data_IF_115293975830
#
_entry.id   IF_115293975830
#
_cell.length_a   1.000
_cell.length_b   1.000
_cell.length_c   1.000
_cell.angle_alpha   90.00
_cell.angle_beta   90.00
_cell.angle_gamma   90.00
#
_symmetry.space_group_name_H-M   'P 1'
#
loop_
_entity.id
_entity.type
_entity.pdbx_description
1 polymer ?
#
# COMPACT_ATOMS: atom_id res chain seq x y z
N UNK A 1 -16.22 43.44 31.88
CA UNK A 1 -17.59 42.88 31.61
C UNK A 1 -18.24 43.78 30.56
N UNK A 2 -17.93 42.77 28.93
CA UNK A 2 -18.68 43.61 28.04
C UNK A 2 -19.65 42.36 27.51
N UNK A 3 -19.38 41.26 27.56
CA UNK A 3 -19.90 40.24 26.96
C UNK A 3 -21.07 39.64 27.53
N UNK A 4 -22.01 39.77 28.41
CA UNK A 4 -23.24 39.82 28.36
C UNK A 4 -24.16 40.28 27.98
N UNK A 5 -24.34 41.60 27.59
CA UNK A 5 -25.66 42.70 27.25
C UNK A 5 -26.03 42.18 25.72
N UNK A 6 -25.29 41.87 25.26
CA UNK A 6 -25.45 41.55 23.83
C UNK A 6 -26.84 40.18 23.17
N UNK A 7 -27.31 39.41 24.24
CA UNK A 7 -27.42 38.44 24.28
C UNK A 7 -28.81 37.95 24.29
N UNK A 8 -29.37 39.66 24.82
CA UNK A 8 -31.11 39.29 24.82
C UNK A 8 -31.68 40.71 24.09
N UNK A 9 -30.88 40.93 22.92
CA UNK A 9 -31.50 42.03 21.94
C UNK A 9 -31.66 41.71 20.63
N UNK A 10 -32.51 41.98 20.09
CA UNK A 10 -32.61 42.00 18.61
C UNK A 10 -32.39 43.34 17.54
N UNK A 11 -30.80 43.07 16.93
CA UNK A 11 -30.56 44.31 15.85
C UNK A 11 -31.56 45.25 14.84
N UNK A 12 -32.22 46.00 14.89
CA UNK A 12 -33.30 46.51 14.20
C UNK A 12 -32.81 47.46 12.96
N UNK A 13 -33.07 47.67 12.07
CA UNK A 13 -32.75 48.75 11.11
C UNK A 13 -33.79 49.73 11.28
N UNK A 14 -33.78 51.53 11.53
CA UNK A 14 -35.03 51.91 11.62
C UNK A 14 -35.12 52.20 9.69
N UNK A 15 -36.18 53.03 9.58
CA UNK A 15 -36.72 53.74 7.93
C UNK A 15 -35.86 54.81 7.71
N UNK A 16 -34.82 55.36 8.70
CA UNK A 16 -33.64 56.25 8.54
C UNK A 16 -32.49 55.65 8.42
N UNK A 17 -32.34 54.16 8.18
CA UNK A 17 -31.00 53.24 7.77
C UNK A 17 -30.40 53.06 9.23
N UNK A 18 -30.51 53.81 10.29
CA UNK A 18 -29.78 53.33 11.29
C UNK A 18 -29.89 52.06 12.40
N UNK A 19 -28.83 51.44 12.33
CA UNK A 19 -29.06 50.37 13.57
C UNK A 19 -29.06 50.65 15.01
N UNK A 20 -30.28 49.73 15.60
CA UNK A 20 -30.77 50.17 16.85
C UNK A 20 -30.82 49.19 17.62
N UNK A 21 -30.81 48.72 18.61
CA UNK A 21 -30.93 47.16 19.50
C UNK A 21 -32.07 47.09 19.96
N UNK A 22 -33.19 46.62 20.34
CA UNK A 22 -34.68 46.25 20.47
C UNK A 22 -34.56 45.24 21.76
N UNK A 23 -34.90 45.47 23.06
CA UNK A 23 -34.56 45.14 24.14
C UNK A 23 -35.56 45.55 25.14
N UNK A 24 -36.54 44.85 25.29
CA UNK A 24 -37.63 44.95 26.24
C UNK A 24 -38.93 45.56 25.94
N UNK A 25 -38.94 45.59 24.41
CA UNK A 25 -40.27 46.75 23.70
C UNK A 25 -39.36 48.46 23.67
N UNK A 26 -38.61 48.30 23.39
CA UNK A 26 -37.97 50.08 23.63
C UNK A 26 -36.67 49.91 22.92
N UNK A 27 -36.34 51.06 22.35
CA UNK A 27 -35.09 51.07 21.16
C UNK A 27 -33.81 51.73 21.56
N UNK A 28 -32.83 50.85 21.82
CA UNK A 28 -31.29 51.39 22.51
C UNK A 28 -30.74 51.70 21.74
N UNK A 29 -29.98 52.83 22.02
CA UNK A 29 -28.31 53.27 20.69
C UNK A 29 -27.45 52.13 21.05
N UNK A 30 -26.66 51.46 20.01
CA UNK A 30 -25.67 50.18 19.74
C UNK A 30 -24.41 51.41 21.17
N UNK A 31 -23.75 50.50 21.96
CA UNK A 31 -22.78 51.19 22.65
C UNK A 31 -21.56 51.30 21.50
N UNK A 32 -21.15 52.85 21.29
CA UNK A 32 -20.49 52.86 20.42
C UNK A 32 -19.04 53.03 20.38
N UNK A 33 -18.67 52.78 22.09
CA UNK A 33 -17.32 53.32 22.89
C UNK A 33 -16.67 51.66 21.86
N UNK A 34 -15.81 52.10 20.71
CA UNK A 34 -14.51 51.17 20.54
C UNK A 34 -14.37 51.16 18.68
N UNK A 35 -15.74 51.64 18.10
CA UNK A 35 -15.16 51.56 16.86
C UNK A 35 -14.41 52.37 16.09
N UNK A 36 -13.27 52.69 16.15
CA UNK A 36 -12.37 53.67 15.37
C UNK A 36 -12.62 53.13 13.97
N UNK A 37 -13.44 54.35 13.06
CA UNK A 37 -13.76 54.57 12.04
C UNK A 37 -12.29 54.35 10.89
N UNK A 38 -11.54 53.71 10.37
CA UNK A 38 -10.80 53.40 9.44
C UNK A 38 -11.08 54.83 8.64
N UNK A 39 -10.81 55.78 8.09
CA UNK A 39 -10.77 56.86 6.73
C UNK A 39 -9.90 56.48 5.73
N UNK A 40 -10.16 56.25 4.80
CA UNK A 40 -9.15 55.84 3.79
C UNK A 40 -8.32 56.94 3.50
N UNK A 41 -7.37 56.68 3.62
CA UNK A 41 -5.92 57.45 2.91
C UNK A 41 -5.33 58.02 3.69
N UNK A 42 -4.53 57.19 4.37
CA UNK A 42 -3.24 57.22 4.64
C UNK A 42 -1.81 55.97 4.52
N UNK A 43 -1.44 56.45 3.32
CA UNK A 43 -0.22 55.53 3.16
C UNK A 43 0.97 55.37 4.13
N UNK A 44 0.72 54.27 5.23
CA UNK A 44 1.63 54.31 5.95
C UNK A 44 2.81 53.23 5.06
N UNK A 45 3.98 53.45 5.65
CA UNK A 45 5.20 52.13 4.89
C UNK A 45 4.86 50.86 5.13
N UNK A 46 4.93 49.88 5.23
CA UNK A 46 4.33 48.68 5.29
C UNK A 46 5.56 47.96 5.70
N UNK A 47 6.14 48.24 7.23
CA UNK A 47 6.69 47.33 7.76
C UNK A 47 6.14 45.98 8.08
N UNK A 48 5.85 45.21 7.82
CA UNK A 48 5.96 43.51 8.15
C UNK A 48 6.53 43.32 9.44
N UNK A 49 5.63 43.22 10.95
CA UNK A 49 6.29 42.15 11.56
C UNK A 49 6.31 41.12 11.16
N UNK A 50 7.54 40.49 11.16
CA UNK A 50 8.47 39.68 11.10
C UNK A 50 7.44 38.90 11.91
N UNK A 51 6.15 38.21 12.03
CA UNK A 51 5.61 37.24 13.14
C UNK A 51 6.98 36.15 13.27
N UNK A 52 7.63 35.84 13.62
CA UNK A 52 7.99 34.36 13.84
C UNK A 52 6.87 34.14 14.60
N UNK A 53 6.65 32.76 13.11
CA UNK A 53 5.47 32.27 13.10
C UNK A 53 6.13 30.44 13.84
N UNK A 54 5.78 30.51 15.61
CA UNK A 54 5.80 29.38 16.20
C UNK A 54 5.77 28.49 15.48
N UNK A 55 6.44 27.59 15.10
CA UNK A 55 6.65 26.59 14.30
C UNK A 55 6.10 25.46 14.88
N UNK A 56 5.42 25.53 16.12
CA UNK A 56 4.91 24.78 16.85
C UNK A 56 2.81 24.27 16.78
N UNK A 57 2.47 25.61 15.90
CA UNK A 57 1.05 25.78 15.98
C UNK A 57 0.26 25.14 14.76
N UNK A 58 0.98 24.51 13.97
CA UNK A 58 0.50 23.97 12.67
C UNK A 58 0.20 23.08 12.38
N UNK A 59 0.75 22.21 13.37
CA UNK A 59 0.00 20.97 13.30
C UNK A 59 -1.13 20.26 14.12
N UNK A 60 -2.28 21.06 13.60
CA UNK A 60 -3.39 20.40 13.59
C UNK A 60 -3.69 19.14 12.89
N UNK A 61 -3.22 17.62 13.32
CA UNK A 61 -2.87 16.76 12.70
C UNK A 61 -4.40 16.29 12.20
N UNK A 62 -4.41 16.77 10.38
CA UNK A 62 -5.66 16.29 9.10
C UNK A 62 -5.25 15.00 9.32
N UNK A 63 -6.16 14.38 9.92
CA UNK A 63 -6.17 13.18 9.90
C UNK A 63 -6.59 12.26 8.18
N UNK A 64 -6.09 11.40 7.49
CA UNK A 64 -6.08 11.43 5.86
C UNK A 64 -7.84 11.14 5.25
N UNK A 65 -8.74 11.44 6.63
CA UNK A 65 -10.24 11.51 5.84
C UNK A 65 -10.38 13.04 5.37
N UNK A 66 -9.77 14.04 5.72
CA UNK A 66 -9.78 15.53 5.26
C UNK A 66 -9.35 15.35 3.66
N UNK A 67 -8.63 14.02 3.06
CA UNK A 67 -7.99 14.47 1.97
C UNK A 67 -8.71 13.83 1.07
N UNK A 68 -9.83 12.54 1.52
CA UNK A 68 -9.95 11.90 0.40
C UNK A 68 -11.75 11.87 0.47
N UNK A 69 -12.27 11.93 -1.16
CA UNK A 69 -13.24 11.70 -1.61
C UNK A 69 -13.97 10.57 -1.14
N UNK A 70 -15.50 10.40 -1.64
CA UNK A 70 -16.28 9.14 -1.46
C UNK A 70 -15.51 8.28 -2.01
N UNK A 71 -15.46 8.57 -3.60
CA UNK A 71 -14.79 8.10 -4.69
C UNK A 71 -13.42 7.09 -4.25
N UNK A 72 -12.70 7.97 -4.18
CA UNK A 72 -11.05 7.56 -3.02
C UNK A 72 -11.34 7.25 -2.15
N UNK A 73 -12.31 6.83 -1.13
CA UNK A 73 -12.33 6.12 0.20
C UNK A 73 -12.78 4.38 -0.57
N UNK A 74 -13.89 4.45 -1.61
CA UNK A 74 -14.02 3.37 -2.04
C UNK A 74 -13.05 2.70 -2.61
N UNK A 75 -12.22 3.66 -3.24
CA UNK A 75 -10.50 2.99 -3.95
C UNK A 75 -9.61 2.36 -3.45
N UNK A 76 -9.51 2.94 -1.48
CA UNK A 76 -9.02 2.53 -0.70
C UNK A 76 -9.46 1.10 -0.71
N UNK A 77 -10.87 0.98 -0.11
CA UNK A 77 -10.88 -0.25 0.27
C UNK A 77 -10.84 -1.31 -0.52
N UNK A 78 -11.18 -1.11 -1.72
CA UNK A 78 -10.77 -2.01 -3.26
C UNK A 78 -9.64 -2.49 -3.04
N UNK A 79 -8.56 -1.73 -2.56
CA UNK A 79 -7.01 -1.64 -2.36
C UNK A 79 -6.89 -2.37 -1.90
N UNK A 80 -7.65 -2.51 -0.47
CA UNK A 80 -7.30 -3.25 0.95
C UNK A 80 -7.59 -4.69 0.51
N UNK A 81 -8.99 -5.08 -0.03
CA UNK A 81 -9.28 -6.21 0.03
C UNK A 81 -9.05 -6.98 -1.30
N UNK A 82 -8.56 -6.35 -2.61
CA UNK A 82 -7.40 -7.26 -3.30
C UNK A 82 -6.44 -7.80 -2.38
N UNK A 83 -5.60 -6.81 -1.84
CA UNK A 83 -4.03 -7.26 -1.11
C UNK A 83 -4.28 -8.22 -0.34
N UNK A 84 -5.70 -8.35 0.62
CA UNK A 84 -5.97 -9.57 1.49
C UNK A 84 -6.51 -10.93 0.27
N UNK A 85 -7.02 -10.27 -0.93
CA UNK A 85 -7.55 -11.74 -1.93
C UNK A 85 -5.75 -12.49 -2.03
N UNK A 86 -4.80 -11.37 -2.49
CA UNK A 86 -4.01 -11.42 -2.78
C UNK A 86 -3.20 -12.69 -1.56
N UNK A 87 -2.99 -12.14 -0.64
CA UNK A 87 -2.51 -12.83 0.33
C UNK A 87 -3.33 -14.03 0.68
N UNK A 88 -4.32 -13.91 1.05
CA UNK A 88 -4.75 -15.56 1.10
C UNK A 88 -4.79 -16.44 0.54
N UNK A 89 -4.53 -15.76 -0.96
CA UNK A 89 -3.93 -16.78 -2.28
C UNK A 89 -2.97 -17.49 -2.20
N UNK A 90 -1.66 -16.46 -1.44
CA UNK A 90 -0.52 -17.01 -1.18
C UNK A 90 -0.23 -17.85 -0.04
N UNK A 91 -1.13 -17.84 1.09
CA UNK A 91 -1.25 -18.06 2.08
C UNK A 91 -1.73 -20.07 1.94
N UNK A 92 -2.84 -19.82 1.31
CA UNK A 92 -3.07 -21.35 0.72
C UNK A 92 -1.91 -21.52 0.19
N UNK A 93 -1.57 -21.49 -1.29
CA UNK A 93 -0.56 -21.95 -2.28
C UNK A 93 0.73 -22.64 -0.59
N UNK A 94 0.98 -21.82 0.03
CA UNK A 94 2.44 -22.16 0.89
C UNK A 94 2.06 -23.45 1.87
N UNK A 95 0.62 -23.61 2.16
CA UNK A 95 -0.02 -24.82 2.97
C UNK A 95 0.05 -25.62 2.04
N UNK A 96 -0.22 -25.68 0.70
CA UNK A 96 -0.88 -26.90 0.04
C UNK A 96 0.69 -27.34 -0.62
N UNK A 97 1.82 -26.57 -0.95
CA UNK A 97 3.21 -26.96 -0.87
C UNK A 97 3.56 -27.85 0.15
N UNK A 98 3.33 -27.09 1.67
CA UNK A 98 4.29 -27.49 2.83
C UNK A 98 3.26 -28.84 3.07
N UNK A 99 2.21 -29.17 2.79
CA UNK A 99 1.54 -30.93 2.53
C UNK A 99 2.28 -31.47 1.55
N UNK A 100 2.52 -30.90 0.36
CA UNK A 100 3.13 -31.75 -0.74
C UNK A 100 4.26 -32.33 -0.48
N UNK A 101 5.05 -31.25 0.18
CA UNK A 101 6.82 -31.97 0.56
C UNK A 101 6.35 -32.61 1.87
N UNK A 102 5.80 -33.05 3.03
CA UNK A 102 5.55 -33.90 3.99
C UNK A 102 5.06 -35.27 2.94
N UNK A 103 4.32 -35.32 1.87
CA UNK A 103 3.69 -36.45 1.20
C UNK A 103 5.22 -37.20 0.19
N UNK A 104 5.92 -35.58 0.33
CA UNK A 104 6.66 -36.52 -0.50
C UNK A 104 7.94 -37.22 0.01
N UNK A 105 8.04 -36.52 1.45
CA UNK A 105 9.11 -37.60 2.39
C UNK A 105 8.65 -38.84 2.65
N UNK A 106 6.89 -38.82 3.04
CA UNK A 106 6.59 -40.15 3.51
C UNK A 106 6.20 -41.07 2.42
N UNK A 107 6.07 -40.32 1.06
CA UNK A 107 6.63 -41.89 -0.10
C UNK A 107 8.04 -42.13 0.08
N UNK A 108 8.84 -41.33 -0.08
CA UNK A 108 10.00 -41.36 -0.20
C UNK A 108 10.17 -42.65 1.44
N UNK A 109 9.72 -42.57 2.42
CA UNK A 109 9.65 -42.95 3.39
C UNK A 109 9.31 -44.69 3.49
N UNK A 110 8.59 -45.18 2.46
CA UNK A 110 7.64 -46.17 2.03
C UNK A 110 6.40 -46.18 3.01
N UNK A 111 5.71 -44.82 3.71
CA UNK A 111 4.73 -44.90 4.42
C UNK A 111 3.48 -44.44 3.78
N UNK A 112 3.85 -44.15 1.96
CA UNK A 112 2.31 -43.87 1.44
C UNK A 112 2.70 -44.70 0.37
N UNK A 113 2.20 -45.95 -0.14
CA UNK A 113 2.36 -46.52 -1.35
C UNK A 113 1.48 -46.48 -2.76
N UNK A 114 0.41 -46.70 -2.47
CA UNK A 114 -0.87 -45.70 -3.39
C UNK A 114 -1.09 -44.63 -3.45
N UNK A 115 -1.25 -44.21 -5.43
CA UNK A 115 -2.07 -42.47 -5.22
C UNK A 115 -3.05 -42.60 -4.34
N UNK A 116 -4.21 -43.51 -4.57
CA UNK A 116 -5.12 -43.16 -3.99
C UNK A 116 -4.89 -42.82 -1.95
N UNK A 117 -4.30 -42.83 -1.22
CA UNK A 117 -3.82 -42.47 -0.25
C UNK A 117 -3.40 -41.11 0.12
N UNK A 118 -2.75 -40.84 -1.36
CA UNK A 118 -1.97 -39.23 -1.51
C UNK A 118 -2.87 -38.41 -0.82
N UNK A 119 -4.87 -38.77 -1.22
CA UNK A 119 -5.09 -37.34 -1.39
C UNK A 119 -6.41 -37.59 0.18
N UNK A 120 -6.25 -38.39 0.88
CA UNK A 120 -6.64 -38.53 2.00
C UNK A 120 -5.91 -38.29 3.39
N UNK A 121 -4.74 -38.39 2.91
CA UNK A 121 -3.73 -37.92 3.42
C UNK A 121 -3.16 -36.62 3.43
N UNK A 122 -3.70 -35.93 2.26
CA UNK A 122 -3.57 -34.66 2.17
C UNK A 122 -4.38 -33.81 2.77
N UNK A 123 -5.73 -34.21 2.72
CA UNK A 123 -6.84 -33.95 3.46
C UNK A 123 -6.44 -34.03 4.71
N UNK A 124 -6.21 -34.71 5.51
CA UNK A 124 -5.96 -35.30 7.02
C UNK A 124 -4.86 -33.93 7.47
N UNK A 125 -3.90 -34.14 6.50
CA UNK A 125 -2.72 -32.51 6.86
C UNK A 125 -3.37 -31.32 7.22
N UNK A 126 -3.59 -30.81 5.53
CA UNK A 126 -4.71 -29.61 5.53
C UNK A 126 -5.61 -29.65 7.09
N UNK A 127 -6.41 -30.55 7.02
CA UNK A 127 -7.41 -30.51 8.42
C UNK A 127 -6.53 -29.73 9.29
N UNK A 128 -5.46 -30.49 10.08
CA UNK A 128 -4.67 -30.44 10.60
C UNK A 128 -3.88 -29.13 10.76
N UNK A 129 -3.61 -28.46 10.15
CA UNK A 129 -3.07 -27.06 9.85
C UNK A 129 -3.55 -26.13 9.57
N UNK A 130 -5.23 -26.38 9.49
CA UNK A 130 -5.85 -25.38 9.91
C UNK A 130 -6.72 -25.59 11.32
N UNK A 131 -6.25 -26.40 12.22
CA UNK A 131 -6.70 -26.56 13.48
C UNK A 131 -8.01 -27.07 13.43
N UNK A 132 -8.73 -27.59 12.37
CA UNK A 132 -9.99 -28.04 12.03
C UNK A 132 -10.03 -29.41 12.67
N UNK A 133 -8.80 -30.23 12.92
CA UNK A 133 -9.02 -31.53 13.54
C UNK A 133 -7.52 -31.61 14.59
N UNK A 134 -7.88 -32.02 15.81
CA UNK A 134 -7.56 -32.18 16.81
C UNK A 134 -5.86 -33.64 16.47
N UNK A 135 -4.95 -33.81 16.92
CA UNK A 135 -4.01 -34.42 16.94
C UNK A 135 -4.41 -36.24 17.30
N UNK A 136 -5.72 -36.13 18.16
CA UNK A 136 -5.69 -37.70 18.41
C UNK A 136 -7.06 -37.97 17.50
N UNK A 137 -7.64 -37.43 17.07
CA UNK A 137 -9.02 -36.90 15.59
C UNK A 137 -7.74 -37.01 14.51
N UNK A 138 -6.79 -36.65 14.07
CA UNK A 138 -6.21 -36.70 13.05
C UNK A 138 -5.18 -38.29 13.02
N UNK A 139 -4.77 -38.52 14.40
CA UNK A 139 -4.94 -40.54 14.66
C UNK A 139 -5.31 -41.05 14.08
N UNK A 140 -7.35 -41.54 14.60
CA UNK A 140 -8.07 -41.71 14.61
C UNK A 140 -8.61 -42.13 13.12
N UNK A 141 -8.41 -40.45 12.38
CA UNK A 141 -8.09 -40.69 10.88
C UNK A 141 -7.04 -41.14 9.86
N UNK A 142 -6.50 -41.39 10.62
CA UNK A 142 -5.13 -42.14 9.25
C UNK A 142 -5.37 -43.81 9.95
N UNK A 143 -5.85 -44.39 11.39
CA UNK A 143 -6.25 -45.40 11.41
C UNK A 143 -7.61 -45.78 10.78
N UNK A 144 -8.35 -44.85 10.54
CA UNK A 144 -9.61 -45.30 10.47
C UNK A 144 -9.71 -46.02 8.57
N UNK A 145 -10.44 -47.20 8.45
CA UNK A 145 -10.34 -47.82 7.21
C UNK A 145 -11.38 -47.32 6.02
N UNK A 146 -12.22 -46.80 7.26
CA UNK A 146 -13.15 -45.82 6.32
C UNK A 146 -12.85 -44.33 5.54
N UNK A 147 -11.65 -43.60 6.08
CA UNK A 147 -11.32 -42.40 5.84
C UNK A 147 -10.13 -43.05 5.04
N UNK A 148 -9.09 -43.99 5.15
CA UNK A 148 -8.12 -44.62 4.51
C UNK A 148 -8.86 -45.62 3.31
N UNK A 149 -9.78 -45.54 2.63
CA UNK A 149 -10.21 -46.51 1.44
C UNK A 149 -9.72 -48.10 1.75
N UNK A 150 -10.27 -48.50 3.14
CA UNK A 150 -9.53 -49.75 3.57
C UNK A 150 -8.34 -50.18 3.45
N UNK A 151 -7.46 -49.13 3.66
CA UNK A 151 -6.44 -49.76 3.84
C UNK A 151 -5.64 -48.62 5.01
N UNK A 152 -5.56 -48.94 6.45
CA UNK A 152 -5.48 -47.79 7.17
C UNK A 152 -3.46 -47.92 7.46
N UNK A 153 -3.02 -47.03 8.11
CA UNK A 153 -1.73 -46.65 8.29
C UNK A 153 -1.81 -47.64 9.35
N UNK A 154 -0.16 -48.09 9.85
CA UNK A 154 0.60 -49.26 10.88
C UNK A 154 0.73 -48.01 12.26
N UNK A 155 0.41 -48.64 13.03
CA UNK A 155 0.71 -47.27 14.31
C UNK A 155 2.36 -46.46 14.29
N UNK A 156 3.13 -47.04 13.60
CA UNK A 156 4.68 -46.54 13.48
C UNK A 156 4.81 -45.90 12.39
N UNK A 157 4.11 -46.13 11.66
CA UNK A 157 3.64 -44.94 10.06
C UNK A 157 2.85 -43.49 10.41
N UNK A 158 2.00 -43.77 11.39
CA UNK A 158 0.89 -42.28 11.81
C UNK A 158 1.43 -41.68 12.46
N UNK A 159 2.44 -42.47 13.47
CA UNK A 159 3.43 -41.25 14.85
C UNK A 159 4.85 -40.72 13.84
N UNK A 160 5.24 -41.07 12.65
CA UNK A 160 6.68 -41.09 12.06
C UNK A 160 5.77 -39.40 11.08
N UNK A 161 4.40 -40.03 10.40
CA UNK A 161 3.67 -38.96 9.88
C UNK A 161 3.39 -37.53 10.42
N UNK A 162 2.99 -37.96 11.60
CA UNK A 162 2.59 -36.96 12.73
C UNK A 162 3.91 -35.84 13.35
N UNK A 163 4.51 -36.67 13.43
CA UNK A 163 5.93 -36.18 13.79
C UNK A 163 6.51 -35.02 12.81
N UNK A 164 6.45 -35.15 11.60
CA UNK A 164 6.85 -34.44 10.39
C UNK A 164 5.69 -33.48 10.42
N UNK A 165 4.17 -33.71 10.45
CA UNK A 165 3.13 -32.77 10.30
C UNK A 165 3.24 -31.52 11.50
N UNK A 166 3.67 -32.32 12.64
CA UNK A 166 3.76 -31.04 13.84
C UNK A 166 5.27 -30.35 13.70
N UNK A 167 5.77 -31.03 13.04
CA UNK A 167 7.82 -29.97 13.02
C UNK A 167 7.44 -29.02 12.52
N UNK A 168 6.26 -28.58 11.54
CA UNK A 168 6.06 -28.23 9.93
C UNK A 168 4.92 -26.89 10.58
N UNK A 169 3.78 -27.83 11.72
CA UNK A 169 2.98 -27.03 11.73
C UNK A 169 2.98 -25.21 12.86
N UNK A 170 4.06 -25.20 13.60
CA UNK A 170 4.54 -24.18 13.95
C UNK A 170 4.52 -22.94 12.69
N UNK A 171 5.35 -23.27 11.56
CA UNK A 171 5.49 -22.14 11.07
C UNK A 171 4.75 -21.85 10.12
N UNK A 172 3.44 -22.82 9.48
CA UNK A 172 2.11 -23.47 8.86
C UNK A 172 1.15 -21.68 9.80
N UNK A 173 1.68 -22.34 10.84
CA UNK A 173 0.33 -21.11 11.98
C UNK A 173 1.12 -19.45 11.99
N UNK A 174 2.45 -19.20 12.05
CA UNK A 174 2.89 -18.57 12.24
C UNK A 174 2.52 -17.70 10.86
N UNK A 175 2.89 -18.49 9.41
CA UNK A 175 1.99 -17.92 8.16
C UNK A 175 0.85 -16.91 8.40
N UNK A 176 -0.29 -18.34 8.64
CA UNK A 176 -1.38 -17.61 9.11
C UNK A 176 -1.91 -16.93 9.85
N UNK A 177 -0.80 -16.66 10.82
CA UNK A 177 -1.13 -15.78 11.75
C UNK A 177 -0.46 -14.40 11.26
N UNK A 178 0.54 -14.46 10.67
CA UNK A 178 0.96 -13.06 10.78
C UNK A 178 1.18 -13.16 8.90
N UNK A 179 0.72 -13.49 8.30
CA UNK A 179 0.82 -12.92 6.74
C UNK A 179 1.56 -13.43 5.81
N UNK A 180 3.04 -13.58 7.00
CA UNK A 180 4.25 -13.12 6.37
C UNK A 180 4.76 -14.91 5.68
N UNK A 181 5.53 -15.17 4.73
CA UNK A 181 5.98 -16.42 3.85
C UNK A 181 7.46 -15.86 4.28
N UNK A 182 7.94 -17.23 5.21
CA UNK A 182 9.19 -17.66 5.80
C UNK A 182 9.31 -18.37 4.24
N UNK A 183 11.07 -18.12 4.46
CA UNK A 183 11.61 -18.89 3.03
C UNK A 183 11.54 -20.53 3.49
N UNK A 184 11.32 -21.37 2.55
CA UNK A 184 11.15 -22.74 2.83
C UNK A 184 12.48 -23.28 2.74
N UNK A 185 13.37 -23.65 4.28
CA UNK A 185 13.75 -24.58 4.16
C UNK A 185 13.75 -25.80 4.31
N UNK A 186 14.58 -26.47 3.40
CA UNK A 186 13.93 -27.66 2.80
C UNK A 186 14.36 -28.62 4.33
N UNK A 187 13.63 -30.00 4.34
CA UNK A 187 13.45 -30.46 5.50
C UNK A 187 14.76 -31.68 5.78
N UNK A 188 15.45 -30.96 6.10
CA UNK A 188 16.98 -32.15 6.34
C UNK A 188 16.27 -33.00 7.60
N UNK A 189 17.03 -34.17 7.41
CA UNK A 189 16.54 -35.61 8.51
C UNK A 189 17.40 -35.30 9.33
N UNK A 190 17.73 -34.95 10.70
CA UNK A 190 18.40 -34.84 11.36
C UNK A 190 18.47 -36.62 12.38
N UNK A 191 19.73 -37.04 11.84
CA UNK A 191 20.05 -38.32 12.53
C UNK A 191 21.51 -37.72 13.65
N UNK A 192 21.37 -38.34 14.70
CA UNK A 192 22.21 -38.38 15.96
C UNK A 192 23.44 -38.16 16.13
N UNK A 193 23.77 -37.61 16.88
CA UNK A 193 25.32 -36.81 17.04
C UNK A 193 26.30 -38.36 17.43
N UNK A 194 27.56 -37.81 16.29
CA UNK A 194 29.07 -38.11 17.29
C UNK A 194 29.11 -39.77 17.44
N UNK A 195 29.98 -40.24 16.02
CA UNK A 195 31.11 -41.17 16.69
C UNK A 195 32.65 -40.85 15.05
N UNK A 196 33.91 -40.43 15.53
CA UNK A 196 34.67 -40.95 14.83
C UNK A 196 35.20 -40.38 13.78
N UNK A 197 36.07 -39.26 13.45
CA UNK A 197 37.02 -39.09 12.92
C UNK A 197 38.25 -40.00 12.56
N UNK A 198 38.36 -40.93 11.03
CA UNK A 198 39.96 -40.89 10.67
C UNK A 198 40.06 -40.37 9.20
N UNK A 199 41.08 -39.90 9.42
CA UNK A 199 41.59 -39.00 8.16
C UNK A 199 43.12 -40.10 7.81
N UNK A 200 43.00 -39.80 6.30
CA UNK A 200 44.23 -40.70 6.03
C UNK A 200 43.39 -40.55 4.36
N UNK A 201 44.22 -40.26 3.24
CA UNK A 201 45.39 -39.75 2.85
C UNK A 201 45.37 -38.94 1.63
N UNK A 202 45.40 -37.57 1.29
CA UNK A 202 45.83 -37.24 -0.06
C UNK A 202 46.75 -37.75 -0.93
N UNK A 203 46.22 -37.34 -2.49
CA UNK A 203 47.07 -38.09 -3.29
C UNK A 203 46.67 -37.44 -4.45
N UNK A 204 47.71 -36.60 -5.02
CA UNK A 204 47.60 -35.58 -5.73
C UNK A 204 47.21 -35.29 -7.22
N UNK A 205 46.68 -34.56 -8.03
CA UNK A 205 46.46 -34.55 -9.27
C UNK A 205 47.39 -35.32 -10.60
N UNK A 206 46.91 -35.47 -11.88
CA UNK A 206 47.72 -34.16 -12.78
C UNK A 206 46.24 -33.44 -13.56
N UNK A 207 46.60 -32.34 -13.72
CA UNK A 207 45.80 -31.45 -14.71
C UNK A 207 44.93 -31.98 -15.79
N UNK A 208 43.73 -31.46 -16.34
CA UNK A 208 43.19 -30.96 -17.40
C UNK A 208 42.85 -29.85 -17.73
N UNK A 209 43.55 -28.94 -18.88
CA UNK A 209 43.17 -27.89 -18.88
C UNK A 209 41.48 -27.44 -19.11
N UNK A 210 41.27 -26.27 -19.28
CA UNK A 210 39.40 -25.69 -19.12
C UNK A 210 38.77 -25.37 -20.51
N UNK A 211 37.77 -25.63 -20.53
CA UNK A 211 36.78 -25.37 -21.85
C UNK A 211 36.28 -23.94 -21.08
N UNK A 212 36.38 -23.24 -21.63
CA UNK A 212 35.89 -21.82 -22.42
C UNK A 212 34.43 -21.30 -21.69
N UNK A 213 34.44 -20.74 -21.20
CA UNK A 213 33.48 -20.10 -20.02
C UNK A 213 31.58 -19.93 -21.25
N UNK A 214 30.50 -20.13 -20.84
CA UNK A 214 29.30 -19.88 -20.55
C UNK A 214 29.23 -18.70 -19.63
N UNK A 215 28.79 -17.30 -20.23
CA UNK A 215 28.24 -16.04 -19.66
C UNK A 215 26.66 -16.57 -19.43
N UNK A 216 26.41 -16.22 -18.72
CA UNK A 216 24.65 -15.72 -18.21
C UNK A 216 24.11 -14.97 -19.31
N UNK A 217 23.48 -15.59 -20.31
CA UNK A 217 23.01 -14.98 -21.27
C UNK A 217 21.84 -13.72 -20.95
N UNK A 218 22.35 -12.22 -21.25
CA UNK A 218 21.80 -11.25 -21.28
C UNK A 218 20.41 -11.49 -21.91
N UNK A 219 19.26 -11.00 -21.37
CA UNK A 219 18.11 -11.09 -22.12
C UNK A 219 18.08 -9.31 -22.82
N UNK A 220 17.82 -9.69 -24.38
CA UNK A 220 18.24 -8.70 -25.07
C UNK A 220 17.21 -7.41 -24.38
N UNK A 221 18.16 -6.17 -24.76
CA UNK A 221 17.00 -4.89 -24.50
C UNK A 221 16.87 -4.74 -25.97
N UNK A 222 15.46 -4.00 -25.74
CA UNK A 222 15.22 -3.65 -26.96
C UNK A 222 15.43 -1.80 -26.96
N UNK A 223 15.46 -1.17 -27.95
CA UNK A 223 16.83 0.20 -28.19
C UNK A 223 16.89 0.75 -27.33
N UNK A 224 17.63 1.27 -26.46
CA UNK A 224 18.40 2.22 -26.15
C UNK A 224 18.73 3.52 -26.84
N UNK A 225 17.78 4.25 -26.98
CA UNK A 225 18.16 5.25 -28.04
C UNK A 225 18.88 6.27 -27.48
N UNK A 226 19.75 7.08 -27.69
CA UNK A 226 20.84 7.71 -26.66
C UNK A 226 20.27 9.62 -26.64
N UNK A 227 21.25 9.96 -25.23
CA UNK A 227 21.06 11.40 -25.42
C UNK A 227 21.77 12.04 -25.71
N UNK A 228 21.04 13.07 -26.71
CA UNK A 228 21.94 13.69 -27.76
C UNK A 228 21.51 15.08 -26.82
N UNK A 229 22.19 16.28 -26.13
CA UNK A 229 22.53 17.21 -25.73
C UNK A 229 22.56 18.33 -27.53
N UNK A 230 21.67 19.46 -27.19
CA UNK A 230 21.84 20.60 -28.12
C UNK A 230 21.93 21.56 -27.40
N UNK A 231 22.44 22.79 -27.69
CA UNK A 231 23.47 23.90 -26.96
C UNK A 231 22.21 25.28 -26.58
N UNK A 232 21.37 24.73 -26.28
CA UNK A 232 20.04 25.89 -26.73
C UNK A 232 19.17 25.89 -25.42
N UNK A 233 18.55 24.49 -24.29
CA UNK A 233 18.47 25.02 -23.55
C UNK A 233 16.91 24.11 -23.29
N UNK A 234 16.19 24.28 -24.14
CA UNK A 234 14.34 24.15 -24.28
C UNK A 234 14.42 22.63 -23.92
N UNK A 235 14.02 21.98 -22.67
CA UNK A 235 13.82 20.57 -22.57
C UNK A 235 11.67 20.66 -23.23
N UNK A 236 12.48 19.55 -24.65
CA UNK A 236 11.04 19.14 -24.98
C UNK A 236 10.75 17.67 -24.52
N UNK A 237 9.21 17.55 -24.12
CA UNK A 237 8.77 16.40 -24.00
C UNK A 237 8.53 15.35 -25.19
N UNK A 238 9.71 14.62 -25.19
CA UNK A 238 9.84 13.37 -25.97
C UNK A 238 8.33 12.85 -25.55
N UNK A 239 7.39 12.75 -26.85
CA UNK A 239 6.03 11.95 -27.26
C UNK A 239 6.65 11.22 -27.38
N UNK A 240 6.34 9.86 -26.14
CA UNK A 240 6.22 8.87 -26.62
C UNK A 240 4.91 8.62 -27.64
N UNK A 241 4.90 7.81 -28.53
CA UNK A 241 3.73 7.58 -29.78
C UNK A 241 2.63 6.98 -28.78
N UNK A 242 2.14 7.34 -27.86
CA UNK A 242 0.58 7.11 -27.09
C UNK A 242 0.17 7.83 -26.86
N UNK A 243 -1.48 7.51 -27.14
CA UNK A 243 -2.44 8.86 -27.09
C UNK A 243 -2.23 9.54 -25.39
N UNK A 244 -2.65 11.08 -25.39
CA UNK A 244 -3.29 11.48 -24.33
C UNK A 244 -4.08 10.70 -23.09
N UNK A 245 -4.71 10.04 -23.56
CA UNK A 245 -5.58 9.00 -22.23
C UNK A 245 -4.42 7.34 -21.75
N UNK A 246 -3.15 7.26 -22.81
CA UNK A 246 -2.13 6.17 -22.40
C UNK A 246 -0.89 6.69 -21.77
N UNK A 247 -0.77 8.44 -22.51
CA UNK A 247 0.18 9.00 -21.28
C UNK A 247 -0.30 9.27 -19.92
N UNK A 248 -1.59 9.56 -19.68
CA UNK A 248 -1.83 9.67 -18.24
C UNK A 248 -1.52 8.57 -17.23
N UNK A 249 -2.61 7.20 -18.27
CA UNK A 249 -2.42 5.92 -17.06
C UNK A 249 -1.04 5.67 -16.88
N UNK A 250 0.24 5.67 -17.44
CA UNK A 250 1.36 5.53 -17.51
C UNK A 250 2.04 6.29 -16.86
N UNK A 251 1.62 7.67 -16.50
CA UNK A 251 2.43 8.54 -15.55
C UNK A 251 3.07 7.96 -14.25
N UNK A 252 4.30 8.09 -14.42
CA UNK A 252 4.97 7.50 -13.61
C UNK A 252 5.49 8.44 -12.19
N UNK A 253 6.14 8.05 -11.13
CA UNK A 253 6.37 9.62 -10.19
C UNK A 253 7.48 10.44 -10.61
N UNK A 254 8.31 9.77 -11.40
CA UNK A 254 9.31 10.73 -12.13
C UNK A 254 9.03 11.77 -12.97
N UNK A 255 7.91 10.80 -14.00
CA UNK A 255 7.42 12.06 -15.20
C UNK A 255 6.35 12.89 -14.41
N UNK A 256 5.91 12.59 -13.19
CA UNK A 256 4.69 13.82 -12.73
C UNK A 256 6.20 15.28 -12.00
N UNK A 257 6.87 14.78 -11.19
CA UNK A 257 8.01 15.26 -10.92
C UNK A 257 8.60 16.27 -11.74
N UNK A 258 8.83 15.64 -13.17
CA UNK A 258 9.52 16.44 -14.32
C UNK A 258 8.42 17.43 -15.04
N UNK A 259 7.31 17.14 -14.82
CA UNK A 259 5.99 17.63 -15.54
C UNK A 259 6.04 19.44 -15.47
N UNK A 260 6.51 19.50 -14.30
CA UNK A 260 6.35 21.42 -13.98
C UNK A 260 7.20 21.56 -13.07
N UNK A 261 7.77 22.88 -13.08
CA UNK A 261 8.78 23.31 -12.30
C UNK A 261 8.20 23.18 -10.79
N UNK A 262 7.04 23.22 -10.52
CA UNK A 262 6.13 22.91 -9.09
C UNK A 262 5.37 21.67 -9.52
N UNK A 263 5.22 21.09 -8.16
CA UNK A 263 3.63 19.64 -8.03
C UNK A 263 2.55 20.29 -8.47
N UNK A 264 2.16 21.89 -7.96
CA UNK A 264 1.29 22.46 -8.55
C UNK A 264 1.04 22.51 -10.14
N UNK A 265 2.05 22.80 -10.82
CA UNK A 265 2.18 23.16 -11.98
C UNK A 265 2.07 21.40 -12.40
N UNK A 266 2.66 20.43 -12.50
CA UNK A 266 2.36 19.31 -12.56
C UNK A 266 1.02 18.95 -12.57
N UNK A 267 0.41 19.23 -11.45
CA UNK A 267 -1.23 18.88 -11.56
C UNK A 267 -1.89 19.37 -12.54
N UNK A 268 -1.39 20.85 -12.63
CA UNK A 268 -2.22 21.58 -13.77
C UNK A 268 -2.07 21.32 -15.06
N UNK A 269 -1.14 20.93 -15.51
CA UNK A 269 -1.00 19.88 -16.69
C UNK A 269 -1.37 18.58 -16.87
N UNK A 270 -1.59 17.89 -16.22
CA UNK A 270 -2.61 17.01 -16.25
C UNK A 270 -4.38 17.68 -16.05
N UNK A 271 -4.49 18.20 -15.16
CA UNK A 271 -5.79 18.73 -15.80
C UNK A 271 -6.35 19.41 -16.50
N UNK A 272 -4.87 19.90 -17.34
CA UNK A 272 -5.64 20.71 -18.62
C UNK A 272 -5.64 19.37 -19.75
N UNK A 273 -4.84 18.33 -19.68
CA UNK A 273 -5.10 17.65 -20.91
C UNK A 273 -6.06 16.38 -20.29
N UNK A 274 -6.43 16.71 -19.62
CA UNK A 274 -7.90 15.42 -18.97
C UNK A 274 -9.18 16.52 -19.33
N UNK A 275 -9.10 17.96 -19.39
CA UNK A 275 -9.81 19.08 -19.99
C UNK A 275 -9.79 18.57 -21.41
N UNK A 276 -8.61 18.92 -21.86
CA UNK A 276 -8.45 19.05 -23.73
C UNK A 276 -9.29 17.44 -24.42
N UNK A 277 -9.42 16.42 -23.47
CA UNK A 277 -10.08 15.50 -23.49
C UNK A 277 -11.90 15.25 -23.54
N UNK A 278 -12.04 16.27 -22.36
CA UNK A 278 -13.47 17.10 -22.15
C UNK A 278 -13.81 17.56 -23.75
N UNK A 279 -12.86 18.57 -24.49
CA UNK A 279 -13.62 19.16 -25.48
C UNK A 279 -13.39 18.48 -26.82
N UNK A 280 -13.38 17.21 -26.59
CA UNK A 280 -13.61 16.31 -27.74
C UNK A 280 -14.71 15.55 -27.46
N UNK A 281 -14.85 14.72 -26.28
CA UNK A 281 -16.24 14.74 -25.70
C UNK A 281 -16.36 14.44 -24.51
N UNK A 282 -17.21 14.28 -23.43
CA UNK A 282 -17.38 13.44 -22.11
C UNK A 282 -16.87 12.23 -22.15
N UNK A 283 -16.79 11.36 -23.05
CA UNK A 283 -16.75 10.24 -22.70
C UNK A 283 -14.90 10.13 -22.88
N UNK A 284 -14.16 10.73 -23.45
CA UNK A 284 -13.22 11.01 -24.03
C UNK A 284 -12.42 11.93 -22.33
N UNK A 285 -13.21 12.14 -21.71
CA UNK A 285 -13.25 12.93 -19.89
C UNK A 285 -12.93 12.01 -19.50
N UNK A 286 -13.85 11.11 -19.31
CA UNK A 286 -14.24 9.97 -18.10
C UNK A 286 -13.28 9.38 -18.61
N UNK A 287 -12.76 8.71 -19.68
CA UNK A 287 -11.52 8.16 -20.23
C UNK A 287 -10.16 8.63 -19.39
N UNK A 288 -9.76 10.06 -19.54
CA UNK A 288 -8.98 10.74 -19.09
C UNK A 288 -8.61 10.29 -17.90
N UNK A 289 -9.93 10.60 -16.67
CA UNK A 289 -10.47 10.37 -15.62
C UNK A 289 -9.81 9.05 -14.97
N UNK A 290 -10.35 8.06 -15.54
CA UNK A 290 -9.74 6.83 -15.42
C UNK A 290 -8.36 6.54 -15.67
N UNK A 291 -7.84 6.91 -16.84
CA UNK A 291 -6.68 6.93 -16.81
C UNK A 291 -5.57 7.42 -15.77
N UNK A 292 -6.15 8.38 -15.22
CA UNK A 292 -5.52 9.12 -13.96
C UNK A 292 -5.14 8.19 -13.12
N UNK A 293 -6.56 7.78 -12.41
CA UNK A 293 -7.12 6.61 -11.23
C UNK A 293 -5.93 5.52 -11.43
N UNK A 294 -5.76 5.54 -12.49
CA UNK A 294 -5.14 3.99 -12.63
C UNK A 294 -3.00 4.10 -12.59
N UNK A 295 -2.66 5.84 -12.75
CA UNK A 295 -1.20 6.01 -12.48
C UNK A 295 -0.77 5.71 -11.46
N UNK A 296 0.69 5.65 -11.51
CA UNK A 296 1.74 5.62 -10.23
C UNK A 296 1.33 6.70 -9.16
N UNK A 297 1.07 7.93 -9.83
CA UNK A 297 1.05 8.53 -8.58
C UNK A 297 -0.40 8.76 -7.87
N UNK A 298 -1.34 8.43 -8.52
CA UNK A 298 -2.62 8.17 -7.92
C UNK A 298 -2.64 7.25 -6.87
N UNK A 299 -2.04 6.08 -7.27
CA UNK A 299 -1.86 4.97 -6.92
C UNK A 299 -1.24 5.18 -5.18
N UNK A 300 -0.13 5.70 -5.61
CA UNK A 300 0.51 6.62 -4.11
C UNK A 300 0.03 7.16 -3.47
N UNK A 301 -1.01 8.29 -3.73
CA UNK A 301 -2.05 8.93 -2.90
C UNK A 301 -2.90 8.06 -2.04
N UNK A 302 -3.37 7.14 -2.75
CA UNK A 302 -4.56 6.13 -1.85
C UNK A 302 -3.91 5.12 -1.00
N UNK A 303 -2.69 5.09 -1.40
CA UNK A 303 -1.66 4.08 -0.34
C UNK A 303 -1.55 4.92 0.42
N UNK A 304 -0.68 6.31 0.05
CA UNK A 304 -0.57 6.68 1.81
C UNK A 304 -1.48 7.22 2.68
N UNK A 305 -2.19 7.58 2.20
CA UNK A 305 -3.93 7.63 2.56
C UNK A 305 -4.24 6.67 3.44
N UNK A 306 -4.37 5.31 3.37
CA UNK A 306 -4.58 4.32 3.91
C UNK A 306 -3.89 3.76 4.88
N UNK A 307 -2.60 4.28 4.69
CA UNK A 307 -1.56 4.03 5.67
C UNK A 307 -1.69 5.11 6.61
N UNK A 308 -2.17 6.24 6.15
CA UNK A 308 -2.26 7.23 7.57
C UNK A 308 -3.60 7.17 7.96
N UNK A 309 -4.63 6.33 7.75
CA UNK A 309 -5.74 6.29 8.23
C UNK A 309 -5.86 4.97 8.96
N UNK A 310 -5.00 3.82 8.69
CA UNK A 310 -4.78 2.44 9.26
C UNK A 310 -4.20 3.29 10.73
N UNK A 311 -3.12 3.53 10.74
CA UNK A 311 -2.46 4.07 11.69
C UNK A 311 -2.45 5.08 12.78
N UNK A 312 -3.47 5.44 12.11
CA UNK A 312 -3.77 7.10 12.77
C UNK A 312 -2.88 7.70 12.80
N UNK A 313 -1.72 8.18 12.28
CA UNK A 313 -0.81 8.95 11.62
C UNK A 313 -1.34 10.29 10.43
N UNK A 314 -0.23 11.39 10.74
CA UNK A 314 -0.59 12.03 9.94
C UNK A 314 0.27 11.38 8.50
N UNK A 315 -0.19 12.52 7.22
CA UNK A 315 -0.32 12.11 6.11
C UNK A 315 2.07 12.21 6.03
N UNK A 316 2.29 13.72 6.59
CA UNK A 316 3.51 13.70 6.89
C UNK A 316 4.75 12.98 7.26
N UNK A 317 3.88 11.89 8.81
CA UNK A 317 4.83 10.79 9.05
C UNK A 317 4.84 9.91 8.44
N UNK A 318 3.71 9.62 8.03
CA UNK A 318 3.45 8.70 7.31
C UNK A 318 4.87 8.55 5.98
N UNK A 319 4.72 9.68 5.33
CA UNK A 319 5.68 10.16 4.26
C UNK A 319 7.02 9.72 4.54
N UNK A 320 7.14 10.69 6.08
CA UNK A 320 8.69 10.49 6.94
C UNK A 320 9.13 9.03 6.54
N UNK A 321 8.45 8.59 7.31
CA UNK A 321 8.44 6.85 7.28
C UNK A 321 8.91 5.95 6.08
N UNK A 322 8.19 6.06 4.99
CA UNK A 322 8.22 5.78 3.70
C UNK A 322 9.59 5.97 3.58
N UNK A 323 9.75 7.63 3.96
CA UNK A 323 11.29 8.03 2.62
C UNK A 323 12.27 7.44 3.30
N UNK A 324 12.61 7.18 4.79
CA UNK A 324 13.31 6.18 5.99
C UNK A 324 13.22 4.66 5.53
N UNK A 325 12.68 4.37 4.93
CA UNK A 325 12.56 2.86 4.73
C UNK A 325 12.77 2.76 3.14
N UNK A 326 13.24 3.84 2.34
CA UNK A 326 13.17 3.72 0.51
C UNK A 326 12.30 3.40 0.37
N UNK A 327 10.84 3.69 0.39
CA UNK A 327 9.55 3.11 0.30
C UNK A 327 8.97 4.22 -0.78
N UNK A 328 8.25 4.24 -1.64
CA UNK A 328 8.24 5.24 -3.08
C UNK A 328 7.00 6.10 -1.61
N UNK A 329 6.95 7.26 -2.22
CA UNK A 329 6.81 8.33 -1.52
C UNK A 329 6.14 9.48 -2.78
N UNK A 330 5.62 10.11 -1.93
CA UNK A 330 4.45 11.47 -2.43
C UNK A 330 5.55 12.25 -1.15
N UNK A 331 5.90 13.80 -1.48
CA UNK A 331 6.09 14.66 -0.72
C UNK A 331 4.52 15.27 -0.08
N UNK A 332 4.66 15.24 1.35
CA UNK A 332 3.78 16.70 1.86
C UNK A 332 2.85 17.27 0.85
N UNK A 333 3.39 17.83 -0.35
CA UNK A 333 2.98 19.42 -1.15
C UNK A 333 2.84 18.45 -2.22
N UNK A 334 3.12 17.27 -2.87
CA UNK A 334 2.90 16.46 -3.78
C UNK A 334 1.23 16.19 -3.58
N UNK A 335 0.91 15.72 -2.39
CA UNK A 335 -0.02 14.56 -1.72
C UNK A 335 -1.51 15.69 -1.90
N UNK A 336 -0.60 16.91 -1.37
CA UNK A 336 -2.18 18.41 -1.19
C UNK A 336 -2.54 18.26 -2.75
N UNK A 337 -1.25 18.18 -3.56
CA UNK A 337 -1.50 18.92 -4.62
C UNK A 337 -2.64 17.48 -5.68
N UNK A 338 -1.84 16.54 -5.41
CA UNK A 338 -2.86 15.55 -5.75
C UNK A 338 -4.21 15.34 -5.37
N UNK A 339 -4.83 15.45 -4.01
CA UNK A 339 -5.84 15.88 -3.59
C UNK A 339 -6.91 16.65 -3.80
N UNK A 340 -6.31 17.66 -4.22
CA UNK A 340 -7.04 19.08 -5.03
C UNK A 340 -7.38 18.59 -6.38
N UNK A 341 -6.51 17.83 -6.75
CA UNK A 341 -7.01 17.90 -8.80
C UNK A 341 -7.84 16.36 -8.77
N UNK A 342 -7.86 15.64 -7.87
CA UNK A 342 -8.44 14.28 -7.73
C UNK A 342 -10.41 15.25 -7.47
N UNK A 343 -10.09 16.13 -6.31
CA UNK A 343 -11.41 16.94 -6.11
C UNK A 343 -11.80 17.40 -7.44
N UNK A 344 -11.38 18.47 -7.82
CA UNK A 344 -11.68 18.85 -9.49
C UNK A 344 -11.84 17.77 -10.68
N UNK A 345 -11.14 16.84 -10.14
CA UNK A 345 -12.05 15.59 -11.13
C UNK A 345 -13.43 15.33 -10.93
N UNK A 346 -13.79 14.95 -10.17
CA UNK A 346 -15.29 14.99 -9.83
C UNK A 346 -15.74 15.48 -10.32
N UNK A 347 -16.16 16.55 -10.06
CA UNK A 347 -17.02 17.99 -10.98
C UNK A 347 -17.08 17.85 -12.25
#
# INVERSE_FOLDING_TARGET
MLQNDLQNGIVVKTKDGLFKLLKNGQLEELPSDGLAAVRHNEVLPFQEPVKKIDEALTQKKSSAGFYFTVDDERDIRELRDEKLEEKNIQIKQFIDKTAESIIRVAKDAGIIVVADQEEQVKKIILSRFKDIRSLSEAKEALASPLIMRNRPLGKKEIELLLALVERQRPKVEEVIRTGKIPELEPVKMAEPEAVQKVEIIRIAAPAAEPPRGVQPQERKNEPVVGYGADEKGGQYYQHIITGPVEEIKNLSLKDFRKLGASPEEAAGRIWEKINLLEDESLIKKDEGTRAWRQSEVYRLYLLIGAESMAEKKSVSQVVAERQATGKPFLTPQEFNVVSDLNRKLIY
#
